data_IF_807606471096
#
_entry.id   IF_807606471096
#
_cell.length_a   1.000
_cell.length_b   1.000
_cell.length_c   1.000
_cell.angle_alpha   90.00
_cell.angle_beta   90.00
_cell.angle_gamma   90.00
#
_symmetry.space_group_name_H-M   'P 1'
#
loop_
_entity.id
_entity.type
_entity.pdbx_description
1 polymer ?
#
# COMPACT_ATOMS: atom_id res chain seq x y z
N UNK A 1 -58.48 49.40 -33.36
CA UNK A 1 -57.90 47.68 -34.03
C UNK A 1 -56.69 47.26 -33.53
N UNK A 2 -56.38 46.49 -32.38
CA UNK A 2 -55.72 46.11 -31.65
C UNK A 2 -54.99 44.49 -32.06
N UNK A 3 -53.44 45.01 -32.23
CA UNK A 3 -52.59 43.32 -32.61
C UNK A 3 -51.88 42.84 -31.36
N UNK A 4 -52.43 41.81 -30.89
CA UNK A 4 -51.70 41.25 -30.07
C UNK A 4 -50.55 40.90 -30.21
N UNK A 5 -49.11 40.83 -29.52
CA UNK A 5 -48.31 40.36 -29.74
C UNK A 5 -48.07 39.50 -28.63
N UNK A 6 -47.86 37.61 -29.82
CA UNK A 6 -47.60 36.72 -29.04
C UNK A 6 -46.33 36.39 -28.36
N UNK A 7 -46.45 36.17 -27.08
CA UNK A 7 -44.82 36.32 -26.16
C UNK A 7 -44.96 34.90 -26.16
N UNK A 8 -43.50 34.20 -27.19
CA UNK A 8 -43.68 32.56 -27.49
C UNK A 8 -42.81 32.37 -25.77
N UNK A 9 -43.16 31.75 -24.95
CA UNK A 9 -42.44 31.24 -23.85
C UNK A 9 -41.58 29.98 -24.00
N UNK A 10 -40.24 30.00 -24.48
CA UNK A 10 -39.13 28.86 -24.31
C UNK A 10 -38.88 28.61 -23.37
N UNK A 11 -39.29 27.48 -22.80
CA UNK A 11 -39.53 26.72 -21.68
C UNK A 11 -37.97 25.87 -21.84
N UNK A 12 -36.86 26.55 -21.36
CA UNK A 12 -35.72 25.63 -21.30
C UNK A 12 -35.50 24.40 -20.35
N UNK A 13 -35.56 23.02 -20.73
CA UNK A 13 -35.33 22.10 -20.29
C UNK A 13 -34.09 21.97 -19.83
N UNK A 14 -33.84 22.11 -18.63
CA UNK A 14 -32.40 21.87 -17.81
C UNK A 14 -32.27 20.43 -17.85
N UNK A 15 -31.52 19.90 -18.72
CA UNK A 15 -31.20 18.91 -19.00
C UNK A 15 -30.05 18.89 -17.68
N UNK A 16 -29.77 17.62 -16.65
CA UNK A 16 -28.82 17.25 -16.18
C UNK A 16 -27.49 16.95 -16.99
N UNK A 17 -26.46 17.78 -16.78
CA UNK A 17 -24.92 17.23 -17.13
C UNK A 17 -24.74 16.65 -16.25
N UNK A 18 -24.67 15.00 -16.64
CA UNK A 18 -23.95 14.18 -15.74
C UNK A 18 -22.78 14.42 -15.96
N UNK A 19 -22.02 14.96 -15.18
CA UNK A 19 -20.54 15.44 -14.52
C UNK A 19 -19.73 13.95 -14.37
N UNK A 20 -19.12 13.07 -15.50
CA UNK A 20 -18.56 12.04 -15.47
C UNK A 20 -17.18 12.62 -14.51
N UNK A 21 -16.69 12.52 -13.20
CA UNK A 21 -15.87 12.73 -12.49
C UNK A 21 -14.93 11.67 -13.30
N UNK A 22 -13.49 12.24 -13.60
CA UNK A 22 -12.50 12.10 -13.97
C UNK A 22 -12.02 11.11 -13.06
N UNK A 23 -11.66 9.57 -13.49
CA UNK A 23 -10.70 8.72 -12.60
C UNK A 23 -9.47 9.41 -12.31
N UNK A 24 -9.03 9.32 -11.40
CA UNK A 24 -7.56 9.73 -10.74
C UNK A 24 -6.46 8.68 -11.23
N UNK A 25 -5.47 9.10 -11.39
CA UNK A 25 -4.68 8.48 -11.99
C UNK A 25 -4.35 8.02 -10.26
N UNK A 26 -4.17 6.47 -9.98
CA UNK A 26 -3.37 6.07 -8.68
C UNK A 26 -2.11 5.92 -9.02
N UNK A 27 -1.20 6.05 -9.68
CA UNK A 27 0.01 5.94 -10.32
C UNK A 27 0.77 7.64 -10.52
N UNK A 28 0.03 8.60 -10.75
CA UNK A 28 0.72 9.87 -10.72
C UNK A 28 0.60 10.47 -8.87
N UNK A 29 -0.43 9.57 -8.07
CA UNK A 29 -1.10 10.72 -7.04
C UNK A 29 0.33 9.54 -6.14
N UNK A 30 0.61 8.43 -6.30
CA UNK A 30 1.29 7.96 -5.66
C UNK A 30 2.96 8.58 -5.77
N UNK A 31 3.35 8.98 -7.13
CA UNK A 31 4.67 9.04 -7.36
C UNK A 31 4.49 10.73 -6.74
N UNK A 32 3.68 11.71 -6.71
CA UNK A 32 3.93 12.52 -5.98
C UNK A 32 3.58 13.57 -4.63
N UNK A 33 2.90 11.98 -4.12
CA UNK A 33 2.41 12.05 -2.42
C UNK A 33 3.22 10.54 -2.05
N UNK A 34 2.85 9.52 -1.94
CA UNK A 34 3.65 8.22 -1.64
C UNK A 34 5.13 8.30 -1.61
N UNK A 35 5.43 8.21 -2.88
CA UNK A 35 6.81 8.56 -3.48
C UNK A 35 7.91 8.88 -2.64
N UNK A 36 7.22 10.21 -1.82
CA UNK A 36 8.24 10.95 -1.55
C UNK A 36 9.57 10.12 -0.19
N UNK A 37 8.49 8.99 0.26
CA UNK A 37 8.72 8.16 1.26
C UNK A 37 8.98 7.00 0.63
N UNK A 38 8.29 6.19 0.01
CA UNK A 38 8.30 5.21 -0.82
C UNK A 38 8.85 4.95 -1.78
N UNK A 39 10.02 4.09 -2.07
CA UNK A 39 10.24 4.09 -3.52
C UNK A 39 9.59 3.12 -3.97
N UNK A 40 9.04 3.48 -5.64
CA UNK A 40 8.31 2.06 -6.14
C UNK A 40 9.34 0.61 -6.75
N UNK A 41 10.30 0.23 -6.37
CA UNK A 41 11.06 -0.95 -6.46
C UNK A 41 12.51 -0.69 -5.50
N UNK A 42 12.53 -2.06 -4.67
CA UNK A 42 13.69 -2.42 -4.17
C UNK A 42 14.98 -2.08 -4.97
N UNK A 43 16.13 -0.98 -4.43
CA UNK A 43 17.40 -0.69 -4.78
C UNK A 43 18.34 -1.05 -3.40
N UNK A 44 19.21 -2.64 -3.94
CA UNK A 44 20.04 -2.36 -3.05
C UNK A 44 20.96 -1.48 -2.48
N UNK A 45 21.43 -0.75 -4.23
CA UNK A 45 22.21 0.13 -3.68
C UNK A 45 22.13 1.45 -2.81
N UNK A 46 20.86 1.73 -2.79
CA UNK A 46 19.66 2.83 -2.07
C UNK A 46 19.18 2.30 -0.47
N UNK A 47 19.52 1.45 -0.11
CA UNK A 47 18.99 0.52 0.96
C UNK A 47 19.10 1.58 2.19
N UNK A 48 20.21 2.15 2.33
CA UNK A 48 20.22 2.56 3.35
C UNK A 48 19.46 4.36 3.04
N UNK A 49 19.38 4.85 2.09
CA UNK A 49 18.40 6.46 1.62
C UNK A 49 16.86 6.03 2.17
N UNK A 50 16.52 4.64 2.06
CA UNK A 50 15.27 4.33 2.29
C UNK A 50 14.63 5.18 4.05
N UNK A 51 13.31 5.81 3.86
CA UNK A 51 13.05 5.65 5.31
C UNK A 51 11.33 5.61 5.07
N UNK A 52 11.05 4.66 4.23
CA UNK A 52 10.14 3.64 4.23
C UNK A 52 10.28 2.41 3.93
N UNK A 53 9.51 1.07 3.80
CA UNK A 53 9.67 0.17 3.06
C UNK A 53 9.17 0.43 1.21
N UNK A 54 10.02 -0.50 -0.01
CA UNK A 54 9.80 0.25 -1.04
C UNK A 54 8.21 -0.36 -1.40
N UNK A 55 7.44 -0.08 -2.21
CA UNK A 55 5.81 -0.03 -2.22
C UNK A 55 5.85 -1.66 -3.33
N UNK A 56 6.41 -1.99 -3.99
CA UNK A 56 6.81 -3.26 -4.63
C UNK A 56 6.80 -4.25 -3.90
N UNK A 57 7.24 -4.30 -2.26
CA UNK A 57 7.23 -5.32 -1.47
C UNK A 57 6.38 -5.58 -0.82
N UNK A 58 5.66 -4.29 -0.22
CA UNK A 58 4.68 -3.96 0.52
C UNK A 58 3.02 -4.79 -0.22
N UNK A 59 3.14 -4.12 -1.60
CA UNK A 59 2.05 -4.73 -2.37
C UNK A 59 2.27 -6.27 -2.55
N UNK A 60 3.14 -7.05 -2.52
CA UNK A 60 3.35 -8.65 -2.33
C UNK A 60 3.11 -8.91 -0.97
N UNK A 61 3.35 -8.65 0.18
CA UNK A 61 2.67 -8.36 1.62
C UNK A 61 1.42 -8.12 1.92
N UNK A 62 0.91 -7.28 1.63
CA UNK A 62 -0.61 -6.87 1.15
C UNK A 62 -1.50 -8.27 0.15
N UNK A 63 -0.79 -8.18 -0.93
CA UNK A 63 -1.49 -9.41 -1.60
C UNK A 63 -1.06 -10.72 -0.75
N UNK A 64 -0.42 -10.93 -0.53
CA UNK A 64 -0.59 -12.36 0.81
C UNK A 64 -1.56 -12.38 1.91
N UNK A 65 -1.43 -11.36 2.62
CA UNK A 65 -2.04 -10.87 3.67
C UNK A 65 -3.76 -11.10 3.17
N UNK A 66 -4.21 -10.96 2.27
CA UNK A 66 -5.66 -10.59 1.31
C UNK A 66 -5.78 -12.10 0.65
N UNK A 67 -4.84 -12.62 0.35
CA UNK A 67 -5.42 -13.97 -0.30
C UNK A 67 -5.68 -13.61 -1.84
N UNK A 68 -4.74 -12.21 -2.48
CA UNK A 68 -4.83 -12.32 -3.27
C UNK A 68 -6.11 -11.40 -3.79
N UNK A 69 -6.58 -11.45 -2.58
CA UNK A 69 -8.47 -10.87 -3.61
C UNK A 69 -8.42 -9.34 -3.14
N UNK A 70 -7.99 -8.61 -4.49
CA UNK A 70 -8.52 -7.09 -4.90
C UNK A 70 -9.31 -6.36 -4.07
N UNK A 71 -10.38 -6.62 -3.74
CA UNK A 71 -11.11 -5.67 -3.24
C UNK A 71 -10.80 -5.91 -1.58
N UNK A 72 -10.48 -6.57 -0.71
CA UNK A 72 -9.88 -6.73 0.57
C UNK A 72 -8.28 -6.31 0.14
N UNK A 73 -7.56 -6.22 -0.81
CA UNK A 73 -6.16 -5.44 -0.49
C UNK A 73 -6.94 -4.02 -0.49
N UNK A 74 -7.84 -3.04 -1.38
CA UNK A 74 -8.10 -2.24 -1.75
C UNK A 74 -8.54 -1.48 0.19
N UNK A 75 -9.26 -2.28 1.05
CA UNK A 75 -9.74 -2.46 2.01
C UNK A 75 -8.47 -2.19 2.66
N UNK A 76 -7.86 -2.84 3.16
CA UNK A 76 -6.55 -3.17 3.88
C UNK A 76 -5.48 -2.38 3.10
N UNK A 77 -5.74 -1.76 2.36
CA UNK A 77 -4.16 -0.68 2.22
C UNK A 77 -4.94 0.54 2.91
N UNK A 78 -6.01 0.82 2.29
CA UNK A 78 -7.24 2.36 2.99
C UNK A 78 -7.45 2.02 4.57
N UNK A 79 -7.47 1.30 4.92
CA UNK A 79 -7.52 0.39 6.71
C UNK A 79 -5.96 1.45 7.18
N UNK A 80 -4.72 0.66 6.74
CA UNK A 80 -3.79 1.40 6.97
C UNK A 80 -3.21 2.39 7.08
N UNK A 81 -3.17 3.24 5.72
CA UNK A 81 -2.38 4.39 5.81
C UNK A 81 -3.67 5.37 6.06
N UNK A 82 -4.89 5.40 6.80
CA UNK A 82 -5.77 6.45 7.42
C UNK A 82 -5.31 6.17 8.54
N UNK A 83 -5.12 5.00 9.53
CA UNK A 83 -4.89 5.05 10.96
C UNK A 83 -4.10 3.91 11.24
N UNK A 84 -2.59 4.51 10.17
CA UNK A 84 -1.74 2.79 11.17
C UNK A 84 -1.49 2.75 12.24
N UNK A 85 -1.02 1.22 12.64
CA UNK A 85 -0.87 1.03 13.85
C UNK A 85 -0.45 -0.38 14.11
N UNK A 86 0.36 -0.67 14.69
CA UNK A 86 1.84 -1.88 14.79
C UNK A 86 0.85 -2.88 14.83
N UNK A 87 -0.33 -3.36 15.17
CA UNK A 87 -1.03 -4.63 15.11
C UNK A 87 -1.81 -4.62 13.61
N UNK A 88 -1.74 -3.27 12.80
CA UNK A 88 -2.85 -3.38 11.30
C UNK A 88 -1.46 -3.56 10.18
N UNK A 89 0.41 -3.40 10.86
CA UNK A 89 0.57 -3.61 10.04
C UNK A 89 1.02 -4.87 9.37
N UNK A 90 0.99 -5.31 7.90
CA UNK A 90 1.41 -6.32 7.69
C UNK A 90 2.66 -6.96 7.15
N UNK A 91 3.81 -6.25 8.21
CA UNK A 91 5.07 -6.19 7.91
C UNK A 91 5.65 -5.66 9.56
N UNK A 92 5.60 -6.53 10.47
CA UNK A 92 6.05 -6.34 11.65
C UNK A 92 7.47 -5.68 11.83
N UNK A 93 8.58 -6.63 10.96
CA UNK A 93 9.80 -5.87 10.57
C UNK A 93 10.25 -4.81 10.01
N UNK A 94 9.37 -4.18 8.76
CA UNK A 94 8.92 -2.85 8.33
C UNK A 94 8.49 -1.58 9.43
N UNK A 95 7.83 -1.91 10.44
CA UNK A 95 7.60 -0.97 11.48
C UNK A 95 9.23 -1.25 12.77
N UNK A 96 9.78 -2.37 12.60
CA UNK A 96 10.87 -2.35 13.79
C UNK A 96 12.39 -1.39 12.83
N UNK A 97 12.13 -1.33 11.66
CA UNK A 97 12.87 -0.68 10.76
C UNK A 97 13.22 0.75 10.64
N UNK A 98 11.77 0.68 10.20
CA UNK A 98 11.37 1.93 9.73
C UNK A 98 10.47 3.22 10.23
N UNK A 99 10.03 2.32 11.63
CA UNK A 99 9.21 2.83 12.39
C UNK A 99 7.63 2.88 12.06
N UNK A 100 6.44 3.35 12.73
CA UNK A 100 4.89 3.38 12.28
C UNK A 100 5.45 4.33 11.39
N UNK A 101 4.18 4.22 10.36
CA UNK A 101 3.98 4.95 9.30
C UNK A 101 3.07 6.25 9.38
N UNK A 102 3.22 7.47 9.51
CA UNK A 102 2.04 8.58 9.44
C UNK A 102 0.68 8.42 8.79
N UNK A 103 -0.07 8.69 9.93
CA UNK A 103 -1.38 8.93 9.17
C UNK A 103 -1.38 9.50 7.85
N UNK A 104 -1.99 9.21 6.86
CA UNK A 104 -2.07 10.05 4.92
C UNK A 104 -2.20 11.20 5.72
N UNK A 105 -3.46 11.42 6.18
CA UNK A 105 -4.39 12.86 6.36
C UNK A 105 -3.21 13.71 7.11
N UNK A 106 -2.57 13.40 8.11
CA UNK A 106 -1.36 14.20 8.44
C UNK A 106 -0.75 14.37 7.83
N UNK A 107 -0.05 14.14 6.52
CA UNK A 107 1.20 14.17 5.76
C UNK A 107 0.54 15.43 4.70
N UNK A 108 -0.97 14.49 4.02
CA UNK A 108 -1.74 15.10 2.67
C UNK A 108 -2.87 15.15 2.86
N UNK A 109 -3.35 16.10 3.49
CA UNK A 109 -4.30 16.42 4.11
C UNK A 109 -5.44 16.42 2.84
N UNK A 110 -5.05 17.19 1.83
CA UNK A 110 -5.68 17.13 0.74
C UNK A 110 -6.12 15.99 0.05
N UNK A 111 -5.78 15.10 0.37
CA UNK A 111 -5.78 13.64 -0.40
C UNK A 111 -7.32 13.18 0.39
N UNK A 112 -8.47 12.70 -0.90
CA UNK A 112 -9.39 11.99 -0.62
C UNK A 112 -9.56 10.88 -0.77
N UNK A 113 -10.39 10.12 -0.17
CA UNK A 113 -10.98 8.79 -0.13
C UNK A 113 -10.58 8.24 -1.63
N UNK A 114 -11.26 8.70 -2.41
CA UNK A 114 -10.66 8.37 -4.14
C UNK A 114 -9.96 8.46 -4.79
N UNK A 115 -8.74 9.24 -3.97
CA UNK A 115 -7.22 9.55 -4.01
C UNK A 115 -6.43 8.09 -4.03
N UNK A 116 -6.78 7.86 -2.61
CA UNK A 116 -6.04 6.75 -1.91
C UNK A 116 -7.21 5.43 -2.28
N UNK A 117 -8.21 5.43 -3.20
CA UNK A 117 -8.59 4.44 -3.86
C UNK A 117 -7.88 4.03 -4.82
N UNK A 118 -7.65 5.16 -5.93
CA UNK A 118 -7.11 4.88 -6.95
C UNK A 118 -5.55 4.52 -7.08
N UNK A 119 -5.22 5.12 -5.73
CA UNK A 119 -3.19 4.39 -5.23
C UNK A 119 -3.68 3.04 -4.61
N UNK A 120 -4.23 2.53 -3.96
CA UNK A 120 -3.95 1.15 -3.37
C UNK A 120 -4.53 0.20 -5.06
N UNK A 121 -5.77 0.36 -5.67
CA UNK A 121 -5.76 -0.11 -6.83
C UNK A 121 -4.44 0.06 -8.03
N UNK A 122 -4.05 0.91 -8.37
CA UNK A 122 -2.80 0.74 -9.20
C UNK A 122 -1.95 0.21 -8.60
N UNK A 123 -1.94 0.42 -7.04
CA UNK A 123 -0.69 -0.57 -6.61
C UNK A 123 -0.78 -2.19 -6.43
N UNK A 124 -2.11 -2.76 -6.53
CA UNK A 124 -2.43 -3.99 -6.74
C UNK A 124 -2.29 -4.31 -8.46
N UNK A 125 -2.84 -3.49 -8.91
CA UNK A 125 -2.83 -3.70 -10.39
C UNK A 125 -0.96 -4.00 -11.05
N UNK A 126 -0.19 -2.79 -10.88
CA UNK A 126 1.01 -2.91 -11.00
C UNK A 126 1.80 -4.01 -10.25
N UNK A 127 1.65 -4.11 -9.53
CA UNK A 127 2.34 -5.28 -8.88
C UNK A 127 2.18 -7.25 -8.63
N UNK A 128 0.62 -7.22 -9.82
CA UNK A 128 0.51 -8.25 -9.93
C UNK A 128 1.72 -9.48 -10.65
N UNK A 129 2.26 -9.11 -11.97
CA UNK A 129 3.49 -9.77 -12.03
C UNK A 129 4.95 -10.01 -11.36
N UNK A 130 4.23 -9.47 -9.88
CA UNK A 130 6.13 -10.03 -9.38
C UNK A 130 5.24 -11.24 -8.61
N UNK A 131 6.20 -12.18 -9.06
CA UNK A 131 6.12 -13.78 -8.33
C UNK A 131 6.80 -13.44 -6.65
N UNK A 132 5.26 -14.34 -5.98
CA UNK A 132 5.01 -14.64 -4.96
C UNK A 132 5.93 -16.20 -4.68
N UNK A 133 7.38 -16.06 -3.72
CA UNK A 133 7.75 -17.67 -3.89
C UNK A 133 6.92 -18.16 -2.94
N UNK A 134 6.79 -19.40 -3.34
CA UNK A 134 6.33 -20.58 -2.58
C UNK A 134 6.84 -20.51 -0.85
N UNK A 135 5.96 -20.59 0.13
CA UNK A 135 6.58 -20.56 1.35
C UNK A 135 6.42 -18.99 1.85
N UNK A 136 6.02 -17.61 1.06
CA UNK A 136 6.44 -16.47 1.88
C UNK A 136 4.95 -16.17 2.41
N UNK A 137 3.96 -17.37 2.32
CA UNK A 137 2.62 -17.22 2.87
C UNK A 137 2.61 -17.13 4.80
N UNK A 138 2.31 -16.21 5.28
CA UNK A 138 1.79 -15.76 7.09
C UNK A 138 2.13 -17.26 7.87
N UNK A 139 3.35 -17.00 8.74
CA UNK A 139 3.64 -17.18 9.78
C UNK A 139 5.01 -17.50 10.14
N UNK A 140 5.44 -16.51 10.57
CA UNK A 140 6.74 -17.10 11.52
C UNK A 140 6.50 -17.04 13.22
N UNK A 141 5.39 -17.70 13.26
CA UNK A 141 4.82 -17.92 14.81
C UNK A 141 4.94 -19.33 14.98
N UNK A 142 6.72 -19.53 16.13
CA UNK A 142 6.58 -21.53 15.93
C UNK A 142 8.16 -20.96 16.95
N UNK A 143 8.24 -20.68 17.76
CA UNK A 143 9.27 -21.41 19.15
C UNK A 143 8.81 -23.17 19.36
N UNK A 144 9.83 -23.45 19.31
CA UNK A 144 10.22 -24.74 19.73
C UNK A 144 11.02 -26.06 18.90
N UNK A 145 11.69 -26.15 19.20
CA UNK A 145 12.38 -27.13 20.76
C UNK A 145 13.94 -27.37 20.39
N UNK A 146 14.41 -27.95 21.50
CA UNK A 146 15.47 -28.54 22.34
C UNK A 146 16.46 -29.45 20.98
N UNK A 147 17.33 -28.91 20.80
CA UNK A 147 18.44 -29.89 20.56
C UNK A 147 19.82 -29.97 21.13
N UNK A 148 19.80 -30.77 22.68
CA UNK A 148 21.24 -30.80 23.39
C UNK A 148 21.33 -32.43 22.58
N UNK A 149 23.35 -31.59 22.31
CA UNK A 149 23.95 -32.85 21.61
C UNK A 149 24.83 -32.91 22.55
N UNK A 150 25.22 -33.50 23.38
CA UNK A 150 26.62 -34.17 24.24
C UNK A 150 27.44 -34.96 23.10
N UNK A 151 28.67 -34.60 23.28
CA UNK A 151 29.35 -35.04 22.49
C UNK A 151 31.01 -34.58 22.56
N UNK A 152 32.30 -34.52 23.48
CA UNK A 152 32.60 -35.48 23.74
C UNK A 152 33.79 -35.62 23.17
N UNK A 153 34.91 -34.63 23.92
CA UNK A 153 36.39 -35.09 23.69
C UNK A 153 37.41 -34.75 22.91
N UNK A 154 38.93 -34.71 23.33
CA UNK A 154 39.89 -34.38 22.52
C UNK A 154 40.33 -33.17 22.37
N UNK A 155 41.25 -32.39 23.09
CA UNK A 155 42.48 -33.41 23.71
C UNK A 155 43.42 -33.39 22.99
N UNK A 156 44.61 -32.27 22.44
CA UNK A 156 45.73 -32.09 21.80
C UNK A 156 45.97 -31.01 21.81
N UNK A 157 47.41 -30.30 21.57
CA UNK A 157 48.45 -30.20 22.61
C UNK A 157 48.93 -28.47 22.04
N UNK A 158 49.77 -28.34 23.29
CA UNK A 158 50.49 -27.10 22.43
C UNK A 158 51.99 -27.60 22.69
N UNK A 159 53.00 -27.13 21.63
CA UNK A 159 54.22 -26.98 22.25
C UNK A 159 54.69 -25.45 22.26
N UNK A 160 55.09 -25.08 23.34
CA UNK A 160 56.44 -24.44 23.64
C UNK A 160 56.74 -22.39 22.71
#
# INVERSE_FOLDING_TARGET
MKRVLGVVLVATLLWPVATTAAKADGKEIFLATCGNCHFLTRDPARRDDMVAPPIDMMAVHVRLATGGNRDAFVRRVMDYVRAPAPGKSVDAMAVERFGLMPAIGDTYPELTDADLKAVAEWMFDAHLQIQIPPGMGTGMGGGMGMGGGMGGGMGRGRPQ
#
